data_IF_308754985802
#
_entry.id   IF_308754985802
#
_cell.length_a   1.000
_cell.length_b   1.000
_cell.length_c   1.000
_cell.angle_alpha   90.00
_cell.angle_beta   90.00
_cell.angle_gamma   90.00
#
_symmetry.space_group_name_H-M   'P 1'
#
loop_
_entity.id
_entity.type
_entity.pdbx_description
1 polymer ?
#
# COMPACT_ATOMS: atom_id res chain seq x y z
N UNK A 1 -13.14 -13.89 -9.67
CA UNK A 1 -12.58 -12.93 -10.44
C UNK A 1 -12.87 -12.03 -10.86
N UNK A 2 -12.09 -11.29 -11.08
CA UNK A 2 -12.88 -9.45 -11.72
C UNK A 2 -11.83 -9.00 -12.82
N UNK A 3 -12.36 -8.94 -14.03
CA UNK A 3 -11.62 -8.16 -14.95
C UNK A 3 -12.09 -7.19 -15.94
N UNK A 4 -11.27 -6.25 -16.03
CA UNK A 4 -12.24 -4.99 -17.05
C UNK A 4 -11.55 -4.91 -18.16
N UNK A 5 -12.26 -4.46 -19.00
CA UNK A 5 -11.93 -4.38 -20.57
C UNK A 5 -11.96 -3.17 -20.74
N UNK A 6 -11.16 -2.51 -21.74
CA UNK A 6 -11.32 -1.07 -23.01
C UNK A 6 -10.80 -1.32 -24.16
N UNK A 7 -11.79 -1.42 -24.95
CA UNK A 7 -11.30 -1.33 -26.53
C UNK A 7 -11.23 0.08 -26.98
N UNK A 8 -10.16 0.89 -27.24
CA UNK A 8 -10.00 1.55 -28.39
C UNK A 8 -9.40 1.73 -29.77
N UNK A 9 -10.59 1.54 -30.67
CA UNK A 9 -10.00 1.41 -32.11
C UNK A 9 -9.67 3.05 -32.37
N UNK A 10 -8.33 2.91 -33.04
CA UNK A 10 -7.82 3.84 -34.19
C UNK A 10 -7.96 5.64 -33.23
N UNK A 11 -6.28 5.80 -33.31
CA UNK A 11 -6.04 6.84 -33.14
C UNK A 11 -4.57 6.95 -33.53
N UNK A 12 -4.02 7.30 -34.22
CA UNK A 12 -2.61 7.11 -34.84
C UNK A 12 -1.81 8.57 -34.34
N UNK A 13 -1.05 8.86 -33.42
CA UNK A 13 -0.46 10.02 -32.45
C UNK A 13 1.19 9.74 -32.59
N UNK A 14 1.75 10.87 -32.92
CA UNK A 14 3.20 10.74 -33.41
C UNK A 14 4.01 10.54 -31.76
N UNK A 15 4.27 9.50 -31.32
CA UNK A 15 4.82 9.00 -29.94
C UNK A 15 4.70 7.65 -29.56
N UNK A 16 4.35 7.06 -30.72
CA UNK A 16 3.52 5.54 -29.96
C UNK A 16 2.61 5.30 -29.08
N UNK A 17 2.02 3.85 -29.04
CA UNK A 17 1.60 3.70 -27.40
C UNK A 17 2.45 3.76 -26.67
N UNK A 18 2.42 4.04 -25.46
CA UNK A 18 2.96 4.27 -24.13
C UNK A 18 2.36 2.75 -23.27
N UNK A 19 3.37 1.83 -23.09
CA UNK A 19 3.12 1.01 -22.14
C UNK A 19 1.57 0.90 -21.14
N UNK A 20 1.25 2.31 -21.14
CA UNK A 20 -0.15 2.32 -20.21
C UNK A 20 -0.90 2.26 -21.30
N UNK A 21 -1.14 2.35 -22.58
CA UNK A 21 -2.42 2.87 -23.69
C UNK A 21 -2.74 1.80 -24.32
N UNK A 22 -2.37 0.43 -23.80
CA UNK A 22 -3.02 -0.77 -24.67
C UNK A 22 -2.95 -1.74 -23.60
N UNK A 23 -4.31 -2.17 -22.46
CA UNK A 23 -4.85 -3.01 -22.15
C UNK A 23 -5.75 -4.56 -22.84
N UNK A 24 -4.93 -5.44 -22.86
CA UNK A 24 -5.83 -6.46 -22.69
C UNK A 24 -6.45 -6.96 -22.00
N UNK A 25 -7.08 -8.34 -22.28
CA UNK A 25 -8.00 -8.93 -20.70
C UNK A 25 -6.74 -9.71 -19.89
N UNK A 26 -7.06 -8.71 -18.82
CA UNK A 26 -5.80 -9.45 -17.95
C UNK A 26 -6.87 -9.90 -16.11
N UNK A 27 -6.13 -10.91 -15.90
CA UNK A 27 -7.03 -11.20 -14.35
C UNK A 27 -6.50 -10.55 -13.26
N UNK A 28 -6.75 -9.34 -13.39
CA UNK A 28 -7.29 -8.47 -12.36
C UNK A 28 -6.40 -9.42 -11.20
N UNK A 29 -7.41 -10.47 -10.56
CA UNK A 29 -6.96 -10.74 -9.08
C UNK A 29 -7.45 -12.67 -9.17
N UNK A 30 -6.26 -13.19 -8.48
CA UNK A 30 -6.71 -15.29 -8.26
C UNK A 30 -6.14 -15.63 -7.52
N UNK A 31 -6.90 -16.24 -6.68
CA UNK A 31 -6.41 -16.99 -5.40
C UNK A 31 -7.28 -17.84 -4.97
N UNK A 32 -6.21 -18.64 -3.95
CA UNK A 32 -6.83 -19.81 -3.09
C UNK A 32 -6.71 -19.25 -1.56
N UNK A 33 -7.62 -19.52 -1.02
CA UNK A 33 -7.98 -19.19 0.88
C UNK A 33 -7.99 -20.42 0.79
N UNK A 34 -7.44 -20.92 1.87
CA UNK A 34 -7.53 -22.23 3.20
C UNK A 34 -7.86 -21.34 4.37
N UNK A 35 -8.93 -21.37 4.94
CA UNK A 35 -9.47 -21.24 6.20
C UNK A 35 -9.42 -22.07 7.12
N UNK A 36 -8.82 -21.75 8.50
CA UNK A 36 -8.48 -22.26 9.42
C UNK A 36 -9.27 -21.84 10.48
N UNK A 37 -10.46 -22.15 10.90
CA UNK A 37 -10.81 -21.81 12.46
C UNK A 37 -10.95 -22.42 13.67
N UNK A 38 -10.78 -22.05 14.78
CA UNK A 38 -10.33 -22.37 15.78
C UNK A 38 -10.70 -21.60 16.96
N UNK A 39 -10.79 -21.75 18.07
CA UNK A 39 -11.16 -21.52 19.85
C UNK A 39 -10.93 -20.00 19.72
N UNK A 40 -11.67 -19.02 19.50
CA UNK A 40 -10.83 -17.80 19.78
C UNK A 40 -10.41 -17.10 18.14
N UNK A 41 -10.76 -17.47 16.92
CA UNK A 41 -10.17 -16.60 15.87
C UNK A 41 -10.06 -17.86 14.85
N UNK A 42 -9.50 -17.34 13.65
CA UNK A 42 -9.49 -17.82 12.56
C UNK A 42 -7.94 -17.55 12.21
N UNK A 43 -7.17 -18.63 11.51
CA UNK A 43 -6.65 -18.64 10.48
C UNK A 43 -7.00 -18.31 8.82
N UNK A 44 -6.20 -17.32 7.96
CA UNK A 44 -6.25 -17.87 6.39
C UNK A 44 -4.97 -18.19 5.89
N UNK A 45 -5.03 -19.28 4.76
CA UNK A 45 -3.54 -19.08 3.97
C UNK A 45 -4.26 -18.58 2.94
N UNK A 46 -3.46 -17.83 2.09
CA UNK A 46 -3.42 -17.24 0.65
C UNK A 46 -2.88 -17.20 -0.09
N UNK A 47 -2.62 -17.90 -1.86
CA UNK A 47 -1.63 -17.96 -2.16
C UNK A 47 -2.46 -17.75 -3.52
N UNK A 48 -1.95 -16.87 -4.19
CA UNK A 48 -2.54 -16.25 -5.88
C UNK A 48 -2.13 -14.88 -6.11
N UNK A 49 -2.77 -14.15 -7.23
CA UNK A 49 -2.50 -12.79 -7.88
C UNK A 49 -3.67 -11.93 -6.64
N UNK A 50 -3.25 -11.55 -5.82
CA UNK A 50 -3.66 -10.26 -5.16
C UNK A 50 -3.54 -8.72 -5.03
N UNK A 51 -4.64 -8.14 -4.67
CA UNK A 51 -4.02 -6.28 -4.72
C UNK A 51 -4.16 -6.46 -2.95
N UNK A 52 -3.05 -5.65 -2.63
CA UNK A 52 -3.43 -4.99 -1.30
C UNK A 52 -4.00 -3.87 -0.58
N UNK A 53 -4.43 -3.27 0.21
CA UNK A 53 -5.33 -2.37 0.72
C UNK A 53 -4.93 -2.14 2.06
N UNK A 54 -4.32 -0.91 2.82
CA UNK A 54 -4.31 -1.61 4.05
C UNK A 54 -4.36 0.51 4.35
N UNK A 55 -5.23 0.05 6.08
CA UNK A 55 -5.38 1.50 6.69
C UNK A 55 -6.13 2.61 5.40
N UNK A 56 -5.50 3.49 5.72
CA UNK A 56 -6.14 4.87 3.97
C UNK A 56 -6.02 4.32 2.79
N UNK A 57 -4.74 3.66 2.98
CA UNK A 57 -4.58 3.51 1.72
C UNK A 57 -3.38 4.72 0.97
N UNK A 58 -2.71 5.55 2.01
CA UNK A 58 -2.24 6.43 2.00
C UNK A 58 -0.45 5.78 1.30
N UNK A 59 0.13 4.59 2.04
CA UNK A 59 0.89 3.79 2.07
C UNK A 59 0.87 2.76 1.00
N UNK A 60 -0.07 1.90 1.11
CA UNK A 60 -0.54 0.48 0.53
C UNK A 60 -1.72 0.84 -0.27
N UNK A 61 -2.13 1.60 -1.26
CA UNK A 61 -3.30 1.37 -2.11
C UNK A 61 -3.00 0.22 -3.18
N UNK A 62 -4.18 -0.21 -4.15
CA UNK A 62 -4.23 -0.88 -5.36
C UNK A 62 -3.96 0.29 -5.99
N UNK A 63 -3.72 1.70 -5.94
CA UNK A 63 -3.45 2.60 -6.40
C UNK A 63 -4.68 2.56 -7.97
N UNK A 64 -5.61 2.62 -7.64
CA UNK A 64 -6.82 2.88 -8.65
C UNK A 64 -7.13 4.35 -9.36
N UNK A 65 -6.20 4.95 -9.34
CA UNK A 65 -6.14 6.46 -9.90
C UNK A 65 -4.27 6.47 -10.79
N UNK A 66 -3.65 5.43 -10.50
CA UNK A 66 -2.08 4.81 -11.27
C UNK A 66 -2.47 4.43 -12.66
N UNK A 67 -1.63 4.44 -13.59
CA UNK A 67 -1.92 3.89 -14.92
C UNK A 67 -1.58 2.42 -15.13
N UNK A 68 -1.06 1.95 -14.00
CA UNK A 68 -0.60 0.25 -14.10
C UNK A 68 -0.74 -0.36 -12.58
N UNK A 69 -2.16 -0.81 -12.53
CA UNK A 69 -2.60 -2.28 -11.60
C UNK A 69 -1.62 -2.92 -10.84
N UNK A 70 -0.97 -2.62 -9.91
CA UNK A 70 0.14 -3.42 -9.26
C UNK A 70 -0.29 -4.91 -8.78
N UNK A 71 -0.20 -6.07 -9.82
CA UNK A 71 -0.70 -7.12 -9.03
C UNK A 71 0.87 -7.87 -9.03
N UNK A 72 -0.13 -8.66 -7.30
CA UNK A 72 1.21 -9.05 -6.58
C UNK A 72 0.90 -10.41 -6.61
N UNK A 73 1.88 -11.39 -7.06
CA UNK A 73 1.71 -13.41 -6.92
C UNK A 73 2.48 -13.15 -6.03
N UNK A 74 1.84 -14.06 -4.82
CA UNK A 74 2.54 -14.33 -3.71
C UNK A 74 1.93 -15.13 -2.39
N UNK A 75 2.14 -14.69 -0.90
CA UNK A 75 1.47 -15.75 -0.24
C UNK A 75 0.92 -14.68 0.79
N UNK A 76 -0.03 -14.54 1.28
CA UNK A 76 -0.96 -14.06 2.49
C UNK A 76 -1.08 -14.82 3.38
N UNK A 77 -1.01 -14.86 5.27
CA UNK A 77 -1.56 -15.15 6.14
C UNK A 77 -1.63 -13.97 6.71
N UNK A 78 -2.87 -14.62 7.21
CA UNK A 78 -4.08 -14.01 8.39
C UNK A 78 -4.46 -14.97 9.61
N UNK A 79 -4.41 -14.20 10.88
CA UNK A 79 -4.71 -14.59 11.78
C UNK A 79 -5.62 -13.35 12.66
N UNK A 80 -6.79 -13.62 12.87
CA UNK A 80 -7.93 -13.10 13.50
C UNK A 80 -8.40 -13.71 13.91
N UNK A 81 -7.95 -12.91 15.72
CA UNK A 81 -7.56 -13.27 17.31
C UNK A 81 -8.31 -12.33 18.11
N UNK A 82 -9.19 -12.50 18.99
CA UNK A 82 -9.35 -11.47 20.33
C UNK A 82 -9.43 -10.21 19.82
N UNK A 83 -10.30 -9.83 18.91
CA UNK A 83 -9.85 -7.90 18.28
C UNK A 83 -8.80 -7.63 17.45
N UNK A 84 -7.87 -8.54 17.36
CA UNK A 84 -6.66 -8.03 16.47
C UNK A 84 -6.64 -9.08 15.05
N UNK A 85 -6.38 -8.67 14.40
CA UNK A 85 -6.34 -8.85 12.76
C UNK A 85 -4.60 -8.65 12.78
N UNK A 86 -3.96 -9.86 12.20
CA UNK A 86 -2.43 -9.73 11.80
C UNK A 86 -2.49 -10.41 10.19
N UNK A 87 -2.03 -9.98 9.11
CA UNK A 87 -1.60 -9.60 7.98
C UNK A 87 -0.17 -9.92 7.69
N UNK A 88 0.53 -11.38 7.15
CA UNK A 88 1.70 -11.14 7.17
C UNK A 88 1.74 -11.78 5.93
N UNK A 89 2.46 -11.02 4.63
CA UNK A 89 2.74 -11.37 3.35
C UNK A 89 3.83 -11.05 2.86
N UNK A 90 4.33 -11.89 1.76
CA UNK A 90 4.99 -11.94 0.44
C UNK A 90 4.37 -12.07 -0.31
N UNK A 91 5.50 -10.99 -1.50
CA UNK A 91 5.01 -11.08 -2.65
C UNK A 91 6.06 -10.93 -3.70
N UNK A 92 6.00 -11.37 -5.09
CA UNK A 92 6.84 -10.55 -6.03
C UNK A 92 5.39 -9.74 -7.26
N UNK A 93 5.97 -8.67 -7.80
CA UNK A 93 5.45 -7.97 -9.11
C UNK A 93 5.36 -8.53 -10.12
N UNK A 94 4.42 -8.99 -10.62
CA UNK A 94 4.39 -9.23 -11.71
C UNK A 94 4.29 -8.42 -12.78
N UNK A 95 4.38 -7.88 -13.41
CA UNK A 95 4.22 -7.11 -14.93
C UNK A 95 3.95 -7.32 -15.85
N UNK A 96 2.21 -7.19 -16.41
CA UNK A 96 1.89 -7.40 -17.30
C UNK A 96 2.13 -6.90 -18.70
N UNK A 97 2.20 -8.28 -19.19
CA UNK A 97 3.14 -8.74 -20.35
C UNK A 97 2.14 -8.85 -22.07
N UNK A 98 2.33 -7.93 -22.35
CA UNK A 98 1.26 -7.81 -23.56
C UNK A 98 0.24 -9.19 -24.65
N UNK A 99 1.76 -9.76 -24.49
CA UNK A 99 1.59 -10.98 -25.37
C UNK A 99 1.76 -12.43 -24.91
N UNK A 100 2.15 -12.87 -23.42
CA UNK A 100 2.65 -13.89 -23.13
C UNK A 100 1.94 -14.03 -21.53
N UNK A 101 1.79 -15.24 -21.10
CA UNK A 101 1.23 -15.52 -19.42
C UNK A 101 2.07 -14.74 -18.58
N UNK A 102 1.55 -13.77 -17.67
CA UNK A 102 2.59 -12.90 -16.81
C UNK A 102 3.36 -14.58 -16.00
N UNK A 103 4.93 -13.98 -16.21
CA UNK A 103 5.24 -14.84 -15.22
C UNK A 103 5.78 -13.85 -14.22
N UNK A 104 6.07 -13.74 -12.80
CA UNK A 104 7.22 -12.35 -12.16
C UNK A 104 8.49 -12.24 -12.63
N UNK A 105 8.38 -11.06 -12.52
CA UNK A 105 9.99 -10.48 -13.32
C UNK A 105 11.18 -11.05 -12.14
N UNK A 106 10.75 -11.63 -10.48
CA UNK A 106 11.71 -11.79 -10.04
C UNK A 106 12.14 -10.96 -9.36
N UNK A 107 12.76 -9.75 -9.63
CA UNK A 107 12.84 -8.52 -9.98
C UNK A 107 12.39 -7.42 -8.68
N UNK A 108 11.12 -7.00 -7.99
CA UNK A 108 10.46 -6.40 -7.42
C UNK A 108 9.81 -6.99 -6.62
N UNK A 109 10.00 -7.24 -5.11
CA UNK A 109 9.68 -7.81 -3.81
C UNK A 109 9.20 -6.91 -2.61
N UNK A 110 7.73 -7.12 -2.89
CA UNK A 110 6.83 -6.43 -1.54
C UNK A 110 6.54 -7.64 -0.49
N UNK A 111 6.79 -7.09 0.82
CA UNK A 111 5.99 -8.18 1.72
C UNK A 111 6.43 -7.11 3.07
N UNK A 112 5.58 -7.62 4.16
CA UNK A 112 5.13 -6.99 5.09
C UNK A 112 4.56 -7.71 6.28
N UNK A 113 4.53 -6.90 7.76
CA UNK A 113 3.21 -7.42 8.06
C UNK A 113 2.55 -5.96 8.64
N UNK A 114 1.37 -6.61 8.74
CA UNK A 114 0.47 -5.19 9.00
C UNK A 114 -1.19 -5.76 10.41
N UNK A 115 -0.60 -4.91 11.25
CA UNK A 115 -1.49 -5.47 12.07
C UNK A 115 -2.87 -4.44 13.11
N UNK A 116 -4.02 -5.04 13.02
CA UNK A 116 -5.36 -3.97 13.15
C UNK A 116 -5.36 -4.61 14.77
N UNK A 117 -6.04 -3.25 15.37
CA UNK A 117 -7.44 -3.71 16.08
C UNK A 117 -8.17 -2.85 16.27
N UNK A 118 -9.35 -2.84 16.15
CA UNK A 118 -10.28 -1.75 16.08
C UNK A 118 -10.65 -0.81 17.54
N UNK A 119 -10.60 -1.90 18.98
CA UNK A 119 -10.83 -1.28 19.79
C UNK A 119 -9.97 -1.69 21.02
N UNK A 120 -8.26 -1.39 20.99
CA UNK A 120 -8.09 -2.00 22.04
C UNK A 120 -7.82 -1.32 23.72
N UNK A 121 -8.37 -0.27 23.54
CA UNK A 121 -8.93 0.72 24.13
C UNK A 121 -9.30 1.47 23.44
N UNK A 122 -10.99 1.74 23.88
CA UNK A 122 -12.46 2.45 23.44
C UNK A 122 -11.81 4.08 23.71
N UNK A 123 -12.04 4.73 22.97
CA UNK A 123 -12.89 4.68 21.66
C UNK A 123 -11.33 4.40 20.50
N UNK A 124 -9.99 4.35 20.89
CA UNK A 124 -8.66 4.07 20.13
C UNK A 124 -9.39 2.89 19.50
N UNK A 125 -8.68 3.40 18.03
CA UNK A 125 -8.21 1.49 17.11
C UNK A 125 -6.99 2.07 16.70
N UNK A 126 -6.39 1.05 16.22
CA UNK A 126 -4.88 0.97 16.57
C UNK A 126 -4.41 0.09 15.21
N UNK A 127 -3.34 0.69 14.08
CA UNK A 127 -2.94 -0.31 13.01
C UNK A 127 -1.15 0.04 13.58
N UNK A 128 -0.40 -0.94 13.16
CA UNK A 128 0.71 -0.91 12.97
C UNK A 128 1.56 -2.07 11.71
N UNK A 129 2.34 -1.11 11.13
CA UNK A 129 2.94 -2.17 10.02
C UNK A 129 4.14 -1.89 10.04
N UNK A 130 5.03 -2.97 9.56
CA UNK A 130 6.01 -3.07 9.31
C UNK A 130 6.08 -3.47 7.09
N UNK A 131 6.91 -3.10 6.28
CA UNK A 131 6.74 -2.85 5.17
C UNK A 131 8.21 -2.70 4.28
N UNK A 132 8.58 -4.20 3.69
CA UNK A 132 9.50 -4.00 2.81
C UNK A 132 9.26 -3.94 1.13
N UNK A 133 10.47 -3.26 0.59
CA UNK A 133 10.19 -3.02 -0.58
C UNK A 133 12.04 -3.41 -1.11
N UNK A 134 11.84 -4.52 -2.03
CA UNK A 134 12.94 -4.62 -2.65
C UNK A 134 12.85 -4.79 -4.31
N UNK A 135 14.05 -3.67 -4.76
CA UNK A 135 14.09 -3.99 -6.17
C UNK A 135 15.26 -4.11 -6.52
N UNK A 136 15.32 -4.91 -7.55
CA UNK A 136 17.34 -5.35 -7.97
C UNK A 136 17.14 -4.62 -9.27
N UNK A 137 16.21 -3.95 -9.79
CA UNK A 137 16.49 -3.57 -11.23
C UNK A 137 16.89 -1.81 -10.64
N UNK A 138 17.67 -1.21 -11.58
CA UNK A 138 18.11 -0.26 -11.21
C UNK A 138 16.94 1.51 -11.31
N UNK A 139 16.72 1.63 -10.87
CA UNK A 139 15.54 2.58 -9.88
C UNK A 139 16.22 3.56 -10.17
N UNK A 140 15.63 4.95 -10.88
CA UNK A 140 16.26 6.32 -10.26
C UNK A 140 15.40 7.02 -9.26
N UNK A 141 15.28 7.34 -8.12
CA UNK A 141 15.19 7.79 -7.26
C UNK A 141 15.52 8.92 -6.69
N UNK A 142 15.03 10.23 -6.53
CA UNK A 142 15.83 11.74 -5.98
C UNK A 142 17.16 11.43 -7.02
N UNK A 143 17.11 11.23 -8.17
CA UNK A 143 18.30 11.53 -8.91
C UNK A 143 19.60 10.89 -8.56
N UNK A 144 19.36 9.82 -7.19
CA UNK A 144 20.01 8.58 -7.20
C UNK A 144 19.83 7.48 -8.12
N UNK A 145 20.74 6.32 -8.54
CA UNK A 145 20.34 5.30 -9.75
C UNK A 145 20.83 3.62 -8.90
N UNK A 146 20.23 2.97 -8.59
CA UNK A 146 20.59 1.54 -8.33
C UNK A 146 19.52 0.83 -8.19
N UNK A 147 19.98 -0.29 -7.26
CA UNK A 147 18.57 -1.03 -6.84
C UNK A 147 18.50 -0.12 -5.45
N UNK A 148 16.84 -0.34 -4.98
CA UNK A 148 16.35 -0.13 -3.59
C UNK A 148 16.05 -1.43 -2.90
N UNK A 149 16.12 -1.27 -1.64
CA UNK A 149 16.07 -2.02 -0.76
C UNK A 149 15.58 -0.91 0.24
N UNK A 150 14.32 -0.82 0.37
CA UNK A 150 13.83 0.31 1.70
C UNK A 150 12.60 -0.57 2.79
N UNK A 151 12.71 0.11 3.43
CA UNK A 151 11.72 -0.28 5.15
C UNK A 151 10.91 0.56 5.54
N UNK A 152 10.02 0.25 5.48
CA UNK A 152 8.60 1.24 6.47
C UNK A 152 8.38 1.01 7.20
N UNK A 153 8.40 1.58 8.68
CA UNK A 153 8.20 1.14 10.21
C UNK A 153 6.94 2.09 10.25
N UNK A 154 5.58 2.20 10.78
CA UNK A 154 4.77 2.89 11.12
C UNK A 154 3.24 2.24 11.67
N UNK A 155 2.66 3.68 11.97
CA UNK A 155 1.54 3.03 12.90
C UNK A 155 0.53 3.82 13.13
N UNK A 156 -0.77 4.04 12.98
CA UNK A 156 -1.66 4.92 12.85
C UNK A 156 -2.91 4.62 14.56
N UNK A 157 -3.34 5.48 14.95
CA UNK A 157 -4.19 5.45 15.99
C UNK A 157 -5.14 6.38 15.20
N UNK A 158 -6.74 5.92 15.70
CA UNK A 158 -7.91 6.79 15.17
C UNK A 158 -8.89 6.19 15.91
N UNK A 159 -9.67 6.84 15.81
CA UNK A 159 -11.49 6.35 16.91
C UNK A 159 -12.22 7.34 16.54
N UNK A 160 -13.40 7.76 17.30
CA UNK A 160 -14.65 8.51 17.33
C UNK A 160 -15.10 8.17 18.56
N UNK A 161 -15.59 9.65 19.08
CA UNK A 161 -16.64 9.33 20.54
C UNK A 161 -17.05 10.66 20.67
N UNK A 162 -18.41 10.51 21.02
CA UNK A 162 -19.22 12.01 21.64
C UNK A 162 -18.84 12.91 20.39
N UNK A 163 -18.98 12.48 18.93
CA UNK A 163 -19.19 13.82 18.18
C UNK A 163 -17.86 14.03 17.27
N UNK A 164 -16.67 13.61 18.06
CA UNK A 164 -15.31 13.66 18.00
C UNK A 164 -14.54 12.48 17.23
N UNK A 165 -14.19 12.51 16.07
CA UNK A 165 -13.24 11.80 15.54
C UNK A 165 -11.86 12.62 15.22
N UNK A 166 -11.22 11.47 15.74
CA UNK A 166 -9.36 11.55 15.04
C UNK A 166 -8.65 10.17 14.53
N UNK A 167 -7.85 10.84 13.47
CA UNK A 167 -6.52 10.17 13.19
C UNK A 167 -5.14 10.63 13.44
N UNK A 168 -4.23 9.88 13.69
CA UNK A 168 -3.16 10.43 14.26
C UNK A 168 -2.29 9.35 12.82
N UNK A 169 -1.53 9.52 11.85
CA UNK A 169 -0.45 8.11 11.51
C UNK A 169 1.32 9.17 11.40
N UNK A 170 1.56 7.85 11.58
CA UNK A 170 3.41 8.02 11.29
C UNK A 170 4.01 6.68 10.61
N UNK A 171 5.02 7.52 10.02
CA UNK A 171 5.62 6.37 9.47
C UNK A 171 7.09 7.02 9.32
N UNK A 172 7.89 5.85 9.26
CA UNK A 172 9.67 6.27 9.26
C UNK A 172 9.74 4.97 8.16
N UNK A 173 10.84 5.65 6.89
CA UNK A 173 11.48 4.88 5.94
C UNK A 173 13.11 4.85 5.96
N UNK A 174 13.71 3.56 6.41
CA UNK A 174 15.26 3.84 5.70
C UNK A 174 15.42 2.58 5.03
N UNK A 175 16.67 2.20 4.98
CA UNK A 175 17.22 1.82 3.77
C UNK A 175 18.63 2.08 2.95
N UNK A 176 18.29 1.66 1.50
CA UNK A 176 19.08 2.24 0.43
C UNK A 176 18.56 2.47 -0.91
N UNK A 177 19.18 3.02 -1.38
CA UNK A 177 19.05 3.58 -3.49
C UNK A 177 19.96 3.57 -4.15
N UNK A 178 20.80 2.65 -4.27
CA UNK A 178 21.95 2.79 -5.20
C UNK A 178 23.53 2.90 -4.19
N UNK A 179 24.18 3.62 -3.64
CA UNK A 179 24.92 4.21 -3.58
C UNK A 179 24.16 4.92 -1.73
N UNK A 180 23.66 5.59 -2.21
CA UNK A 180 23.02 6.50 -1.15
C UNK A 180 21.80 5.90 -0.13
N UNK A 181 21.72 6.51 0.74
CA UNK A 181 20.99 5.66 2.50
C UNK A 181 19.80 6.68 2.29
N UNK A 182 18.37 5.87 2.90
CA UNK A 182 17.05 6.27 2.79
C UNK A 182 16.97 6.79 4.50
N UNK A 183 16.30 8.02 4.48
CA UNK A 183 16.48 7.91 5.48
C UNK A 183 14.73 9.81 6.13
N UNK A 184 13.87 8.72 5.99
CA UNK A 184 12.60 9.56 5.63
C UNK A 184 11.44 9.32 6.45
N UNK A 185 10.36 10.15 6.71
CA UNK A 185 8.96 10.21 7.87
C UNK A 185 8.04 11.06 7.15
N UNK A 186 7.07 10.38 7.83
CA UNK A 186 5.65 11.60 7.77
C UNK A 186 5.15 11.29 9.02
N UNK A 187 4.13 12.35 8.95
CA UNK A 187 3.42 12.26 10.33
C UNK A 187 2.10 13.33 9.10
N UNK A 188 0.37 12.27 9.50
CA UNK A 188 -0.62 12.80 9.22
C UNK A 188 -1.41 12.63 10.57
N UNK A 189 -2.53 13.69 10.56
CA UNK A 189 -3.35 14.36 11.30
C UNK A 189 -4.76 14.62 10.84
N UNK A 190 -5.69 14.07 11.29
CA UNK A 190 -7.23 14.86 11.35
C UNK A 190 -7.61 14.93 12.58
N UNK A 191 -8.41 15.52 12.63
CA UNK A 191 -9.34 15.93 13.93
C UNK A 191 -11.08 16.72 13.44
N UNK A 192 -12.05 15.68 13.67
CA UNK A 192 -13.06 16.37 13.54
C UNK A 192 -14.00 16.33 14.28
N UNK A 193 -15.24 17.45 14.20
CA UNK A 193 -16.61 17.34 15.46
C UNK A 193 -17.93 17.61 14.21
N UNK A 194 -18.90 16.33 14.95
CA UNK A 194 -19.92 16.19 13.77
C UNK A 194 -20.92 17.08 14.98
N UNK A 195 -21.79 18.03 14.42
CA UNK A 195 -22.50 18.51 15.57
C UNK A 195 -24.10 17.98 15.62
N UNK A 196 -25.01 17.39 16.78
CA UNK A 196 -25.84 17.00 16.92
C UNK A 196 -27.08 17.91 16.33
N UNK A 197 -27.05 18.31 15.48
CA UNK A 197 -28.32 19.39 14.60
C UNK A 197 -28.66 18.23 13.86
N UNK A 198 -29.78 18.59 13.00
CA UNK A 198 -30.72 18.01 11.92
C UNK A 198 -30.09 17.43 10.56
N UNK A 199 -28.61 18.43 10.30
CA UNK A 199 -28.09 18.09 9.13
C UNK A 199 -26.83 17.93 9.62
N UNK A 200 -26.74 17.21 10.66
CA UNK A 200 -25.48 16.75 11.49
C UNK A 200 -24.28 17.32 10.43
N UNK A 201 -23.86 18.28 10.27
CA UNK A 201 -22.84 19.32 10.16
C UNK A 201 -21.09 18.60 10.66
N UNK A 202 -20.18 18.36 9.70
CA UNK A 202 -19.03 18.15 10.13
C UNK A 202 -18.25 18.95 10.12
N UNK A 203 -17.45 19.75 11.16
CA UNK A 203 -16.11 20.29 11.07
C UNK A 203 -14.56 19.73 11.04
N UNK A 204 -13.99 19.49 10.39
CA UNK A 204 -12.66 18.59 10.40
C UNK A 204 -11.26 19.60 9.70
N UNK A 205 -10.25 19.27 10.41
CA UNK A 205 -8.96 19.75 10.35
C UNK A 205 -7.94 18.70 9.88
N UNK A 206 -7.20 18.71 8.98
CA UNK A 206 -6.49 17.50 8.78
C UNK A 206 -4.62 18.71 8.87
N UNK A 207 -3.48 17.99 9.01
CA UNK A 207 -2.26 18.55 8.63
C UNK A 207 -1.49 17.33 8.06
N UNK A 208 -0.79 17.50 7.47
CA UNK A 208 0.20 16.38 6.71
C UNK A 208 1.35 16.90 6.80
N UNK A 209 2.54 15.94 6.53
CA UNK A 209 3.72 16.86 6.42
C UNK A 209 4.65 15.62 6.35
N UNK A 210 5.47 15.42 5.24
CA UNK A 210 6.71 14.30 4.77
C UNK A 210 7.94 15.19 4.53
N UNK A 211 8.58 14.49 5.48
CA UNK A 211 9.89 14.62 5.00
C UNK A 211 10.85 14.98 3.44
N UNK A 212 11.16 15.78 3.31
CA UNK A 212 11.72 16.07 1.95
C UNK A 212 13.35 15.80 2.44
N UNK A 213 14.28 16.19 0.86
CA UNK A 213 15.49 16.70 0.87
C UNK A 213 16.21 18.03 0.70
N UNK A 214 16.78 17.87 2.12
CA UNK A 214 18.08 19.41 1.56
C UNK A 214 18.59 19.69 0.72
N UNK A 215 19.43 18.75 -0.08
CA UNK A 215 19.68 18.77 -1.08
C UNK A 215 19.46 17.70 -2.16
N UNK A 216 19.35 17.86 -3.76
CA UNK A 216 19.81 17.09 -4.68
C UNK A 216 20.71 16.16 -5.27
N UNK A 217 20.85 15.10 -5.35
CA UNK A 217 22.24 13.59 -5.04
C UNK A 217 22.69 13.75 -4.13
N UNK A 218 22.21 12.28 -3.27
CA UNK A 218 23.36 12.03 -2.03
C UNK A 218 22.46 11.21 -1.26
N UNK A 219 21.64 11.35 0.24
CA UNK A 219 21.01 10.38 0.92
C UNK A 219 19.68 11.23 0.13
N UNK A 220 18.67 10.21 0.43
CA UNK A 220 16.88 10.07 0.53
C UNK A 220 16.47 10.46 1.71
N UNK A 221 15.91 11.44 2.09
CA UNK A 221 14.74 12.01 2.88
C UNK A 221 13.82 12.21 2.24
N UNK A 222 13.40 12.03 1.02
CA UNK A 222 12.38 11.99 0.70
C UNK A 222 10.99 11.01 0.98
N UNK A 223 10.05 11.23 1.69
CA UNK A 223 9.07 10.28 1.49
C UNK A 223 8.43 9.49 0.50
N UNK A 224 8.34 8.30 0.48
CA UNK A 224 7.43 7.87 -1.05
C UNK A 224 6.30 7.22 -0.34
#
# INVERSE_FOLDING_TARGET
MEGIDAEHSTRDLPGGLRTTDVNAPDLNQGFIDLNLPFSGGSKTLRGGRQSFAFGKQRLVSPLPWGNAYRHWDGFTAILDTHGWNATGFWSEFAPVNKYEFDEPDGQTKFYGLYVTHGKPVDPIAVDLYFLGLDKQDSVTFNRTTGPEERYTIGGRLFGSSHGFDYEVENAFQFGQVGSGDVGAWMIATEGGYTFKLPLAPRLWLGFDYASGDDSAGGDVGTFN
#
